data_IF_405109404310
#
_entry.id   IF_405109404310
#
_cell.length_a   1.000
_cell.length_b   1.000
_cell.length_c   1.000
_cell.angle_alpha   90.00
_cell.angle_beta   90.00
_cell.angle_gamma   90.00
#
_symmetry.space_group_name_H-M   'P 1'
#
loop_
_entity.id
_entity.type
_entity.pdbx_description
1 polymer ?
#
# COMPACT_ATOMS: atom_id res chain seq x y z
N UNK A 1 14.95 -16.24 -10.04
CA UNK A 1 15.15 -15.18 -10.04
C UNK A 1 13.87 -14.54 -10.15
N UNK A 2 12.89 -13.59 -9.45
CA UNK A 2 11.21 -13.84 -9.43
C UNK A 2 10.67 -12.72 -10.31
N UNK A 3 10.56 -13.24 -11.56
CA UNK A 3 9.01 -12.70 -12.13
C UNK A 3 8.06 -12.76 -11.62
N UNK A 4 7.64 -11.57 -11.49
CA UNK A 4 6.82 -10.95 -10.55
C UNK A 4 5.20 -11.26 -11.49
N UNK A 5 4.75 -12.44 -11.07
CA UNK A 5 3.38 -12.67 -11.43
C UNK A 5 2.18 -11.67 -11.50
N UNK A 6 1.75 -10.80 -11.95
CA UNK A 6 0.92 -9.76 -11.58
C UNK A 6 -0.72 -10.18 -11.89
N UNK A 7 -1.55 -9.57 -11.18
CA UNK A 7 -2.89 -10.56 -11.58
C UNK A 7 -3.35 -10.33 -12.80
N UNK A 8 -3.83 -11.53 -13.25
CA UNK A 8 -4.14 -12.43 -14.32
C UNK A 8 -5.25 -11.17 -15.22
N UNK A 9 -4.89 -11.15 -15.80
CA UNK A 9 -6.18 -10.79 -17.29
C UNK A 9 -7.28 -10.72 -17.12
N UNK A 10 -8.54 -10.14 -16.88
CA UNK A 10 -9.71 -10.49 -17.23
C UNK A 10 -9.67 -9.69 -18.42
N UNK A 11 -9.99 -11.04 -19.49
CA UNK A 11 -10.83 -10.73 -20.86
C UNK A 11 -12.19 -10.66 -20.80
N UNK A 12 -13.25 -9.58 -20.34
CA UNK A 12 -14.33 -9.38 -21.13
C UNK A 12 -15.10 -9.42 -22.31
N UNK A 13 -15.07 -10.41 -22.67
CA UNK A 13 -15.57 -10.53 -24.15
C UNK A 13 -17.34 -9.80 -24.61
N UNK A 14 -17.46 -8.93 -24.91
CA UNK A 14 -18.12 -7.92 -25.72
C UNK A 14 -19.53 -9.08 -25.52
N UNK A 15 -21.21 -7.90 -24.86
CA UNK A 15 -22.22 -8.35 -24.95
C UNK A 15 -23.48 -7.39 -24.33
N UNK A 16 -23.78 -6.19 -25.74
CA UNK A 16 -25.34 -5.83 -25.93
C UNK A 16 -25.89 -4.92 -24.34
N UNK A 17 -25.92 -4.04 -24.59
CA UNK A 17 -27.24 -2.94 -24.32
C UNK A 17 -26.92 -2.67 -22.77
N UNK A 18 -26.01 -1.53 -22.23
CA UNK A 18 -26.44 -0.85 -21.56
C UNK A 18 -25.26 0.94 -21.02
N UNK A 19 -25.48 1.66 -20.65
CA UNK A 19 -24.67 3.17 -20.66
C UNK A 19 -23.41 2.42 -20.52
N UNK A 20 -22.04 2.88 -21.41
CA UNK A 20 -21.15 2.67 -20.64
C UNK A 20 -21.10 4.58 -20.12
N UNK A 21 -20.97 4.23 -18.36
CA UNK A 21 -20.92 5.50 -18.16
C UNK A 21 -18.80 6.14 -18.02
N UNK A 22 -18.69 6.80 -18.64
CA UNK A 22 -16.81 6.80 -18.61
C UNK A 22 -16.56 6.79 -17.53
N UNK A 23 -15.12 5.78 -16.58
CA UNK A 23 -14.81 5.80 -15.68
C UNK A 23 -13.81 4.82 -15.15
N UNK A 24 -13.82 3.82 -16.10
CA UNK A 24 -12.46 2.61 -15.65
C UNK A 24 -11.24 3.02 -15.65
N UNK A 25 -10.62 4.33 -15.56
CA UNK A 25 -9.17 3.84 -15.31
C UNK A 25 -8.80 4.86 -14.12
N UNK A 26 -9.28 4.41 -13.16
CA UNK A 26 -9.19 5.31 -11.61
C UNK A 26 -9.08 4.40 -10.40
N UNK A 27 -9.68 3.00 -10.51
CA UNK A 27 -9.19 2.21 -9.46
C UNK A 27 -7.64 1.58 -8.98
N UNK A 28 -6.98 1.38 -10.66
CA UNK A 28 -5.90 0.69 -10.71
C UNK A 28 -4.79 1.47 -9.96
N UNK A 29 -5.19 3.20 -10.39
CA UNK A 29 -3.98 4.14 -9.61
C UNK A 29 -3.87 4.10 -8.14
N UNK A 30 -5.03 4.35 -7.81
CA UNK A 30 -4.95 4.27 -5.71
C UNK A 30 -4.66 3.38 -5.49
N UNK A 31 -4.76 2.02 -6.09
CA UNK A 31 -3.97 0.60 -5.27
C UNK A 31 -2.84 0.88 -5.29
N UNK A 32 -2.47 0.96 -6.40
CA UNK A 32 -0.62 0.89 -6.87
C UNK A 32 -0.17 2.23 -5.85
N UNK A 33 -0.69 3.15 -6.05
CA UNK A 33 0.05 3.82 -4.88
C UNK A 33 0.34 4.24 -3.63
N UNK A 34 -0.74 3.24 -3.16
CA UNK A 34 -0.97 3.03 -2.06
C UNK A 34 0.39 1.70 -1.25
N UNK A 35 0.13 0.93 -2.49
CA UNK A 35 1.52 -0.08 -1.69
C UNK A 35 2.79 0.64 -2.00
N UNK A 36 2.79 1.38 -3.00
CA UNK A 36 4.32 1.95 -2.94
C UNK A 36 4.52 3.41 -1.80
N UNK A 37 3.73 3.71 -1.37
CA UNK A 37 4.08 4.67 -0.13
C UNK A 37 4.25 3.55 1.07
N UNK A 38 3.61 2.37 1.21
CA UNK A 38 3.29 1.49 2.19
C UNK A 38 5.00 1.16 2.01
N UNK A 39 5.20 0.43 1.07
CA UNK A 39 7.16 -0.06 0.76
C UNK A 39 7.56 0.49 1.37
N UNK A 40 7.98 1.97 0.89
CA UNK A 40 8.58 2.95 1.52
C UNK A 40 8.36 3.34 2.69
N UNK A 41 7.16 3.35 3.25
CA UNK A 41 7.49 3.34 4.97
C UNK A 41 7.68 2.41 5.36
N UNK A 42 7.77 1.24 4.94
CA UNK A 42 8.28 0.07 5.46
C UNK A 42 10.02 -0.11 5.61
N UNK A 43 10.65 0.28 4.46
CA UNK A 43 11.92 0.99 4.14
C UNK A 43 12.14 2.22 5.45
N UNK A 44 11.78 3.11 5.62
CA UNK A 44 11.91 3.78 6.79
C UNK A 44 11.76 3.48 8.17
N UNK A 45 10.52 2.69 8.26
CA UNK A 45 10.48 1.89 9.66
C UNK A 45 11.43 0.95 9.88
N UNK A 46 12.48 0.41 9.40
CA UNK A 46 14.04 -0.38 9.31
C UNK A 46 15.16 -0.03 9.38
N UNK A 47 15.17 1.33 8.52
CA UNK A 47 16.37 2.24 8.08
C UNK A 47 16.49 3.30 9.12
N UNK A 48 15.41 3.80 9.04
CA UNK A 48 15.36 5.10 10.28
C UNK A 48 14.59 5.15 11.33
N UNK A 49 15.09 5.66 12.75
CA UNK A 49 14.57 5.81 13.86
C UNK A 49 13.44 6.54 13.76
N UNK A 50 12.62 7.21 13.13
CA UNK A 50 11.78 7.63 12.77
C UNK A 50 11.00 7.15 13.91
N UNK A 51 9.94 8.33 14.15
CA UNK A 51 8.64 7.88 15.00
C UNK A 51 7.65 8.06 13.52
N UNK A 52 6.53 6.97 14.31
CA UNK A 52 5.31 6.31 13.18
C UNK A 52 4.67 7.92 12.44
N UNK A 53 4.80 8.74 13.10
CA UNK A 53 4.22 10.18 13.04
C UNK A 53 5.15 10.69 11.75
N UNK A 54 6.08 10.74 11.88
CA UNK A 54 6.97 11.65 10.17
C UNK A 54 6.92 10.32 9.70
N UNK A 55 7.12 8.92 9.67
CA UNK A 55 6.90 8.52 8.36
C UNK A 55 5.60 8.31 7.65
N UNK A 56 4.87 8.66 8.80
CA UNK A 56 3.16 8.86 8.13
C UNK A 56 3.09 10.12 6.77
N UNK A 57 3.95 11.21 7.43
CA UNK A 57 4.03 12.20 7.10
C UNK A 57 5.30 12.68 5.71
N UNK A 58 5.62 11.08 5.64
CA UNK A 58 7.09 11.21 4.86
C UNK A 58 5.59 10.47 3.91
N UNK A 59 4.87 9.40 4.09
CA UNK A 59 4.59 8.72 3.02
C UNK A 59 2.87 9.71 2.30
N UNK A 60 2.71 10.93 2.56
CA UNK A 60 1.39 11.39 2.65
C UNK A 60 0.36 10.86 2.79
N UNK A 61 0.47 10.28 4.42
CA UNK A 61 -0.54 10.12 5.12
C UNK A 61 -1.49 11.60 5.44
N UNK A 62 -3.12 11.58 5.88
CA UNK A 62 -2.98 12.78 6.79
C UNK A 62 -2.60 12.35 8.36
N UNK A 63 -2.25 11.82 8.94
CA UNK A 63 -2.17 11.31 10.66
C UNK A 63 -1.45 9.91 10.41
N UNK A 64 -1.17 9.75 11.36
CA UNK A 64 -0.23 8.39 11.98
C UNK A 64 -1.29 7.53 12.02
N UNK A 65 -2.59 7.26 12.96
CA UNK A 65 -3.72 6.84 12.33
C UNK A 65 -4.06 6.29 11.47
N UNK A 66 -4.07 7.04 10.27
CA UNK A 66 -4.56 6.59 9.10
C UNK A 66 -3.51 5.77 8.34
N UNK A 67 -2.29 5.93 8.35
CA UNK A 67 -1.27 5.35 8.20
C UNK A 67 -1.57 3.61 8.67
N UNK A 68 -1.25 3.86 9.97
CA UNK A 68 -1.61 2.22 11.02
C UNK A 68 -2.73 1.57 10.24
N UNK A 69 -3.44 2.22 10.44
CA UNK A 69 -4.87 1.23 9.84
C UNK A 69 -4.79 0.97 8.44
N UNK A 70 -4.04 1.58 7.85
CA UNK A 70 -3.70 1.65 6.22
C UNK A 70 -2.73 0.25 6.31
N UNK A 71 -1.83 0.27 6.81
CA UNK A 71 -0.55 -0.45 7.12
C UNK A 71 -0.78 -1.89 8.02
N UNK A 72 -1.47 -1.57 8.57
CA UNK A 72 -2.06 -3.07 9.00
C UNK A 72 -2.97 -3.68 8.22
N UNK A 73 -3.74 -3.30 7.69
CA UNK A 73 -4.27 -3.58 6.41
C UNK A 73 -4.10 -4.40 5.33
N UNK A 74 -2.69 -3.82 4.83
CA UNK A 74 -1.78 -4.30 4.01
C UNK A 74 -1.31 -5.36 4.37
N UNK A 75 -0.03 -5.40 5.17
CA UNK A 75 0.94 -6.04 6.13
C UNK A 75 0.12 -6.96 7.40
N UNK A 76 -1.27 -6.92 7.88
CA UNK A 76 -1.42 -7.22 9.02
C UNK A 76 -0.95 -6.78 10.24
N UNK A 77 0.30 -6.42 10.19
CA UNK A 77 0.83 -5.39 11.45
C UNK A 77 0.89 -4.06 11.79
N UNK A 78 0.86 -3.59 13.09
CA UNK A 78 1.06 -2.48 13.04
C UNK A 78 2.25 -2.03 12.93
N UNK A 79 2.33 -0.59 12.05
CA UNK A 79 4.08 -0.23 12.19
C UNK A 79 4.84 -0.05 13.35
N UNK A 80 4.80 -0.25 14.52
CA UNK A 80 5.23 -0.02 15.61
C UNK A 80 5.43 -1.42 16.14
N UNK A 81 4.44 -2.42 15.65
CA UNK A 81 4.79 -3.94 15.99
C UNK A 81 5.87 -4.53 15.05
N UNK A 82 5.55 -3.93 13.93
CA UNK A 82 6.40 -4.02 12.63
C UNK A 82 8.09 -3.82 13.32
N UNK A 83 8.33 -2.55 13.72
CA UNK A 83 9.51 -2.40 14.21
C UNK A 83 10.21 -2.64 15.29
N UNK A 84 8.87 -2.95 16.44
CA UNK A 84 9.71 -3.92 17.30
C UNK A 84 10.00 -5.49 16.41
N UNK A 85 9.39 -6.47 15.82
CA UNK A 85 9.75 -7.54 15.58
C UNK A 85 10.97 -7.55 15.12
N UNK A 86 11.00 -6.36 13.75
CA UNK A 86 12.46 -6.75 13.34
C UNK A 86 13.64 -5.83 13.57
N UNK A 87 12.97 -5.23 14.67
CA UNK A 87 14.54 -3.96 15.26
C UNK A 87 15.06 -4.87 16.20
N UNK A 88 14.86 -6.00 16.96
CA UNK A 88 15.27 -7.02 17.44
C UNK A 88 16.05 -8.23 16.99
N UNK A 89 16.24 -8.38 15.21
CA UNK A 89 17.05 -9.00 14.30
C UNK A 89 18.39 -8.32 13.97
N UNK A 90 18.33 -7.33 14.48
CA UNK A 90 19.55 -6.16 13.97
C UNK A 90 20.87 -6.40 14.84
#
# INVERSE_FOLDING_TARGET
MLEYLGPHLVRCSEGHGGLCANGSMEADRAAKLLQYRLNYSKQLLLDSGQSIQEIAAACRFADAFAFSKAFRRYYGLSPSQFRKNFSHFV
#
